data_IF_530807988540
#
_entry.id   IF_530807988540
#
_cell.length_a   1.000
_cell.length_b   1.000
_cell.length_c   1.000
_cell.angle_alpha   90.00
_cell.angle_beta   90.00
_cell.angle_gamma   90.00
#
_symmetry.space_group_name_H-M   'P 1'
#
loop_
_entity.id
_entity.type
_entity.pdbx_description
1 polymer ?
#
# COMPACT_ATOMS: atom_id res chain seq x y z
N UNK A 1 25.92 0.64 14.99
CA UNK A 1 25.54 1.68 13.61
C UNK A 1 24.74 0.38 12.97
N UNK A 2 23.92 0.36 12.85
CA UNK A 2 22.84 -1.07 12.30
C UNK A 2 22.47 -0.07 10.49
N UNK A 3 22.35 0.12 9.94
CA UNK A 3 21.79 0.21 8.48
C UNK A 3 20.74 -0.64 8.02
N UNK A 4 19.72 -0.66 7.97
CA UNK A 4 18.38 -1.59 8.25
C UNK A 4 18.32 -0.28 6.79
N UNK A 5 18.44 -0.97 5.48
CA UNK A 5 18.05 -0.71 4.09
C UNK A 5 16.42 -0.91 4.45
N UNK A 6 15.50 -0.30 4.92
CA UNK A 6 14.34 -0.68 4.50
C UNK A 6 14.03 -0.79 2.89
N UNK A 7 14.18 -2.00 2.42
CA UNK A 7 13.52 -2.47 0.75
C UNK A 7 12.18 -1.89 1.16
N UNK A 8 11.62 -0.45 0.55
CA UNK A 8 10.57 -0.05 0.76
C UNK A 8 10.00 -0.84 -0.40
N UNK A 9 8.21 -1.31 0.01
CA UNK A 9 8.01 -1.71 -1.09
C UNK A 9 6.35 -1.23 -1.57
N UNK A 10 6.46 0.13 -0.72
CA UNK A 10 5.25 0.85 -0.95
C UNK A 10 5.44 1.79 -2.17
N UNK A 11 4.85 2.17 -3.47
CA UNK A 11 4.76 2.94 -4.32
C UNK A 11 4.23 4.44 -3.62
N UNK A 12 4.89 5.90 -3.91
CA UNK A 12 4.45 7.01 -3.38
C UNK A 12 4.05 7.33 -5.04
N UNK A 13 2.58 7.75 -4.80
CA UNK A 13 1.86 8.55 -6.39
C UNK A 13 1.47 9.85 -5.63
N UNK A 14 1.58 10.52 -6.55
CA UNK A 14 0.29 11.71 -6.59
C UNK A 14 -0.21 12.03 -7.89
N UNK A 15 -1.75 12.08 -7.30
CA UNK A 15 -2.82 12.39 -8.13
C UNK A 15 -3.82 13.81 -7.88
N UNK A 16 -3.43 14.49 -9.28
CA UNK A 16 -4.29 15.95 -8.51
C UNK A 16 -5.78 15.73 -8.66
N UNK A 17 -6.11 16.68 -7.47
CA UNK A 17 -7.19 16.33 -7.63
C UNK A 17 -7.82 15.30 -5.96
N UNK A 18 -7.07 14.61 -5.49
CA UNK A 18 -7.31 13.29 -4.47
C UNK A 18 -6.28 14.08 -3.71
N UNK A 19 -6.99 13.03 -2.34
CA UNK A 19 -6.35 13.17 -0.93
C UNK A 19 -5.93 11.89 -0.53
N UNK A 20 -5.17 11.55 -0.09
CA UNK A 20 -5.27 10.04 1.02
C UNK A 20 -5.89 10.06 1.93
N UNK A 21 -6.71 9.28 2.31
CA UNK A 21 -7.41 8.88 3.09
C UNK A 21 -6.97 7.97 4.12
N UNK A 22 -5.89 7.22 3.68
CA UNK A 22 -5.34 6.04 4.27
C UNK A 22 -4.12 5.46 3.48
N UNK A 23 -2.89 5.57 4.70
CA UNK A 23 -1.57 5.12 3.67
C UNK A 23 -0.85 3.89 4.14
N UNK A 24 -1.10 2.91 3.74
CA UNK A 24 0.08 1.63 4.55
C UNK A 24 1.01 0.82 3.84
N UNK A 25 1.73 0.03 4.36
CA UNK A 25 2.39 -0.72 3.58
C UNK A 25 2.03 -1.41 2.35
N UNK A 26 0.93 -1.92 2.39
CA UNK A 26 -0.11 -2.79 1.50
C UNK A 26 -0.80 -1.37 0.64
N UNK A 27 -0.54 -0.14 0.69
CA UNK A 27 -1.10 0.83 -0.44
C UNK A 27 -1.97 1.65 0.64
N UNK A 28 -1.99 2.80 -0.91
CA UNK A 28 -2.48 4.20 -0.30
C UNK A 28 -3.87 4.35 -1.20
N UNK A 29 -4.93 4.39 0.00
CA UNK A 29 -6.32 4.81 -0.19
C UNK A 29 -6.42 6.23 -0.70
N UNK A 30 -7.31 7.14 -2.13
CA UNK A 30 -7.03 8.54 -2.35
C UNK A 30 -8.67 8.72 -2.85
N UNK A 31 -9.00 9.38 -1.98
CA UNK A 31 -10.59 10.20 -2.41
C UNK A 31 -10.65 11.35 -3.37
N UNK A 32 -11.48 11.73 -3.52
CA UNK A 32 -11.63 13.47 -4.66
C UNK A 32 -11.79 14.41 -3.60
N UNK A 33 -10.43 15.08 -3.29
CA UNK A 33 -10.69 16.35 -3.16
C UNK A 33 -12.01 17.46 -2.79
N UNK A 34 -13.05 17.20 -4.13
CA UNK A 34 -14.51 18.15 -4.08
C UNK A 34 -15.10 16.22 -3.93
N UNK A 35 -15.67 16.92 -2.86
CA UNK A 35 -16.37 15.43 -1.89
C UNK A 35 -17.85 15.44 -2.74
N UNK A 36 -18.63 16.91 -3.36
CA UNK A 36 -19.61 16.40 -4.46
C UNK A 36 -19.51 15.32 -5.41
N UNK A 37 -18.37 14.95 -5.59
CA UNK A 37 -17.59 14.17 -6.54
C UNK A 37 -18.61 12.57 -6.15
N UNK A 38 -18.69 12.43 -4.66
CA UNK A 38 -19.27 11.14 -3.74
C UNK A 38 -21.13 11.47 -3.59
N UNK A 39 -21.09 9.93 -3.90
CA UNK A 39 -20.48 8.99 -4.66
C UNK A 39 -20.69 8.44 -5.49
N UNK A 40 -20.10 7.84 -6.03
CA UNK A 40 -19.37 7.84 -7.50
C UNK A 40 -18.21 6.82 -8.02
N UNK A 41 -17.82 5.94 -7.38
CA UNK A 41 -16.97 4.94 -7.60
C UNK A 41 -15.92 5.86 -8.06
N UNK A 42 -15.13 6.66 -7.77
CA UNK A 42 -14.21 7.97 -7.86
C UNK A 42 -13.23 7.37 -6.86
N UNK A 43 -12.96 6.82 -6.18
CA UNK A 43 -12.16 6.28 -5.32
C UNK A 43 -10.65 5.87 -6.11
N UNK A 44 -9.76 6.33 -5.75
CA UNK A 44 -8.08 5.28 -6.29
C UNK A 44 -7.81 4.33 -5.54
N UNK A 45 -7.08 3.23 -5.52
CA UNK A 45 -6.27 2.57 -4.90
C UNK A 45 -4.97 2.44 -5.40
N UNK A 46 -3.75 2.53 -5.00
CA UNK A 46 -2.51 2.45 -4.93
C UNK A 46 -1.79 1.43 -4.36
N UNK A 47 -1.27 0.35 -4.89
CA UNK A 47 -0.49 -0.67 -4.17
C UNK A 47 0.74 -1.84 -5.26
N UNK A 48 1.09 -2.81 -4.60
CA UNK A 48 1.74 -3.88 -5.17
C UNK A 48 0.83 -4.53 -5.76
N UNK A 49 0.90 -4.83 -7.24
CA UNK A 49 0.34 -5.70 -8.21
C UNK A 49 0.22 -7.36 -7.55
N UNK A 50 -1.38 -7.69 -7.25
CA UNK A 50 -1.38 -8.95 -6.99
C UNK A 50 -1.82 -10.09 -8.14
N UNK A 51 -1.87 -11.35 -8.25
CA UNK A 51 -2.08 -12.27 -9.51
C UNK A 51 -2.05 -12.29 -10.29
N UNK A 52 -0.52 -11.64 -11.15
CA UNK A 52 -0.52 -12.08 -12.31
C UNK A 52 0.95 -11.84 -12.29
N UNK A 53 1.85 -12.44 -13.57
CA UNK A 53 2.96 -12.83 -13.46
C UNK A 53 3.56 -10.88 -14.24
N UNK A 54 4.64 -10.68 -14.03
CA UNK A 54 4.98 -9.16 -14.83
C UNK A 54 4.55 -8.99 -16.29
N UNK A 55 4.15 -7.83 -16.63
CA UNK A 55 3.74 -7.64 -17.65
C UNK A 55 2.60 -8.80 -18.99
N UNK A 56 2.18 -9.57 -18.03
CA UNK A 56 1.09 -10.25 -18.02
C UNK A 56 -0.65 -9.42 -17.48
N UNK A 57 -1.51 -9.95 -18.27
CA UNK A 57 -3.13 -9.67 -17.75
C UNK A 57 -3.24 -10.25 -16.88
N UNK A 58 -4.38 -10.39 -15.60
CA UNK A 58 -4.76 -10.69 -14.71
C UNK A 58 -5.85 -11.42 -15.92
N UNK A 59 -5.99 -12.91 -15.42
CA UNK A 59 -7.28 -13.20 -15.62
C UNK A 59 -8.91 -12.95 -14.99
N UNK A 60 -9.51 -12.51 -16.08
CA UNK A 60 -11.14 -12.07 -15.62
C UNK A 60 -10.87 -10.70 -16.22
N UNK A 61 -10.06 -9.40 -16.60
CA UNK A 61 -9.89 -8.58 -16.89
C UNK A 61 -11.07 -9.01 -18.62
N UNK A 62 -11.69 -7.98 -18.23
CA UNK A 62 -13.17 -7.67 -19.57
C UNK A 62 -11.96 -7.34 -20.73
N UNK A 63 -11.34 -6.23 -20.57
CA UNK A 63 -10.07 -5.33 -21.55
C UNK A 63 -8.81 -5.52 -21.09
N UNK A 64 -8.03 -5.95 -21.15
CA UNK A 64 -6.07 -5.70 -21.30
C UNK A 64 -5.50 -5.21 -22.38
N UNK A 65 -5.00 -3.98 -22.70
CA UNK A 65 -4.09 -3.19 -23.49
C UNK A 65 -2.49 -2.97 -22.61
N UNK A 66 -1.87 -3.80 -23.72
CA UNK A 66 -0.33 -3.59 -23.01
C UNK A 66 0.19 -2.60 -24.07
N UNK A 67 -0.54 -0.91 -23.42
CA UNK A 67 0.52 0.25 -23.87
C UNK A 67 2.16 0.18 -24.08
N UNK A 68 2.72 -0.75 -22.95
CA UNK A 68 4.55 -0.82 -23.03
C UNK A 68 5.09 -1.90 -22.67
N UNK A 69 6.28 -2.53 -22.84
CA UNK A 69 6.79 -4.10 -21.77
C UNK A 69 6.14 -3.98 -20.44
N UNK A 70 6.31 -2.49 -19.64
CA UNK A 70 6.27 -1.79 -18.77
C UNK A 70 4.85 -1.64 -18.33
N UNK A 71 4.36 -1.15 -19.13
CA UNK A 71 2.89 -0.35 -18.99
C UNK A 71 1.53 -1.05 -19.70
N UNK A 72 0.30 -1.69 -18.30
CA UNK A 72 -0.35 -1.80 -19.31
C UNK A 72 -1.82 -1.40 -18.83
N UNK A 73 -2.92 -1.37 -18.93
CA UNK A 73 -4.24 -1.03 -18.88
C UNK A 73 -5.05 -2.18 -18.71
N UNK A 74 -5.95 -2.54 -17.27
CA UNK A 74 -6.88 -3.80 -17.94
C UNK A 74 -8.10 -2.87 -16.94
N UNK A 75 -9.43 -3.51 -17.62
CA UNK A 75 -10.38 -3.18 -17.26
C UNK A 75 -11.51 -4.28 -16.87
N UNK A 76 -11.89 -4.12 -15.93
CA UNK A 76 -13.13 -4.89 -15.02
C UNK A 76 -14.38 -4.58 -14.97
N UNK A 77 -15.25 -5.43 -14.69
CA UNK A 77 -17.12 -4.76 -14.66
C UNK A 77 -16.82 -3.76 -13.57
N UNK A 78 -16.20 -3.24 -12.73
CA UNK A 78 -16.67 -2.67 -11.90
C UNK A 78 -15.25 -1.53 -11.20
N UNK A 79 -14.42 -1.96 -11.98
CA UNK A 79 -13.24 -1.16 -11.67
C UNK A 79 -12.58 -1.44 -13.18
N UNK A 80 -11.03 -0.61 -12.84
CA UNK A 80 -9.96 -0.69 -13.86
C UNK A 80 -8.58 -0.06 -13.42
N UNK A 81 -7.69 -0.56 -13.93
CA UNK A 81 -6.64 -0.63 -13.51
C UNK A 81 -5.25 -0.24 -14.32
N UNK A 82 -4.10 0.80 -13.69
CA UNK A 82 -2.86 0.29 -14.52
C UNK A 82 -2.27 -0.19 -13.87
N UNK A 83 -1.58 -0.45 -14.85
CA UNK A 83 -0.09 -1.60 -14.09
C UNK A 83 1.42 -1.16 -14.43
N UNK A 84 2.06 -0.64 -13.86
CA UNK A 84 3.37 -0.57 -14.02
C UNK A 84 4.80 -0.99 -13.37
N UNK A 85 5.65 -1.81 -13.83
CA UNK A 85 7.07 -2.05 -13.10
C UNK A 85 8.12 -1.16 -12.48
N UNK A 86 7.99 -0.34 -11.34
CA UNK A 86 9.40 0.38 -11.43
C UNK A 86 10.26 -0.47 -9.81
N UNK A 87 11.35 0.02 -9.89
CA UNK A 87 12.10 -0.66 -9.12
C UNK A 87 12.61 -2.29 -9.04
N UNK A 88 11.95 -3.27 -10.07
CA UNK A 88 11.63 -4.40 -10.00
C UNK A 88 10.68 -4.71 -9.23
N UNK A 89 9.59 -4.05 -8.89
CA UNK A 89 8.25 -3.94 -8.23
C UNK A 89 7.25 -3.73 -9.35
N UNK A 90 6.14 -4.64 -9.10
CA UNK A 90 5.27 -4.42 -10.41
C UNK A 90 4.19 -3.68 -9.15
N UNK A 91 3.36 -2.25 -9.65
CA UNK A 91 2.68 -1.93 -8.83
C UNK A 91 1.36 -1.43 -9.83
N UNK A 92 0.13 -1.49 -9.16
CA UNK A 92 -1.26 -0.89 -9.52
C UNK A 92 -1.53 0.61 -8.91
N UNK A 93 -2.60 0.73 -10.08
CA UNK A 93 -2.89 1.89 -9.64
C UNK A 93 -4.38 1.69 -10.05
N UNK A 94 -5.29 1.32 -9.42
CA UNK A 94 -7.07 1.02 -9.76
C UNK A 94 -7.85 1.72 -9.28
N UNK A 95 -8.49 2.44 -10.16
CA UNK A 95 -9.73 2.80 -9.84
C UNK A 95 -11.00 2.97 -10.13
N UNK A 96 -11.93 3.48 -9.64
CA UNK A 96 -13.66 3.10 -9.82
C UNK A 96 -13.85 3.49 -11.22
N UNK A 97 -14.95 2.87 -12.27
CA UNK A 97 -15.53 3.16 -13.59
C UNK A 97 -15.44 4.70 -13.80
N UNK A 98 -16.00 5.56 -12.72
CA UNK A 98 -16.34 6.92 -13.25
C UNK A 98 -15.04 7.48 -13.16
N UNK A 99 -13.81 7.42 -12.56
CA UNK A 99 -12.12 7.63 -12.80
C UNK A 99 -12.06 7.97 -14.49
N UNK A 100 -11.50 8.81 -14.80
CA UNK A 100 -10.52 9.14 -16.35
C UNK A 100 -9.73 7.83 -16.29
N UNK A 101 -9.59 7.37 -17.35
CA UNK A 101 -8.39 6.66 -17.81
C UNK A 101 -7.05 7.24 -17.42
N UNK A 102 -7.21 8.76 -18.55
CA UNK A 102 -5.53 9.79 -18.80
C UNK A 102 -5.80 9.52 -16.85
N UNK A 103 -6.54 10.33 -15.96
CA UNK A 103 -5.87 9.82 -14.51
C UNK A 103 -5.18 9.20 -14.18
N UNK A 104 -5.74 7.99 -14.32
CA UNK A 104 -4.93 6.64 -13.66
C UNK A 104 -3.62 6.42 -14.84
N UNK A 105 -3.31 6.71 -15.81
CA UNK A 105 -2.26 6.45 -16.47
C UNK A 105 -1.27 7.87 -15.94
N UNK A 106 -1.90 8.94 -15.79
CA UNK A 106 -1.04 9.79 -15.35
C UNK A 106 -0.10 9.53 -13.85
N UNK A 107 -1.08 8.88 -13.16
CA UNK A 107 -1.13 8.65 -11.42
C UNK A 107 0.11 7.34 -11.61
N UNK A 108 -0.45 6.37 -12.06
CA UNK A 108 1.07 5.76 -12.31
C UNK A 108 1.72 5.39 -13.28
N UNK A 109 2.09 6.42 -14.04
CA UNK A 109 3.56 7.13 -14.70
C UNK A 109 3.80 8.01 -13.42
N UNK A 110 3.41 8.80 -12.68
CA UNK A 110 3.95 9.31 -11.34
C UNK A 110 4.74 8.70 -10.40
N UNK A 111 4.34 6.58 -10.12
CA UNK A 111 4.65 6.46 -9.37
C UNK A 111 6.23 5.77 -9.24
N UNK A 112 6.34 6.32 -7.80
CA UNK A 112 8.37 6.30 -7.46
C UNK A 112 8.04 4.81 -5.89
N UNK A 113 9.05 4.39 -5.73
CA UNK A 113 9.68 3.97 -4.45
C UNK A 113 9.55 5.16 -3.51
N UNK A 114 8.74 4.69 -2.49
CA UNK A 114 8.77 6.00 -1.17
C UNK A 114 9.61 6.10 -0.78
N UNK A 115 10.90 7.25 -0.24
CA UNK A 115 11.65 7.50 0.32
C UNK A 115 11.78 7.23 1.81
N UNK A 116 12.64 6.86 2.71
CA UNK A 116 13.09 6.24 3.81
C UNK A 116 12.05 7.21 4.70
N UNK A 117 11.82 8.43 4.40
CA UNK A 117 11.11 9.23 5.36
C UNK A 117 9.50 9.23 5.25
N UNK A 118 9.13 8.60 3.91
CA UNK A 118 7.61 8.34 3.71
C UNK A 118 8.02 7.20 4.19
N UNK A 119 8.18 5.73 3.88
CA UNK A 119 8.13 4.76 4.86
C UNK A 119 8.38 5.03 6.21
N UNK A 120 8.58 5.09 6.73
CA UNK A 120 8.94 5.97 8.56
C UNK A 120 7.41 6.19 8.76
N UNK A 121 7.15 7.04 8.09
CA UNK A 121 5.80 7.61 8.30
C UNK A 121 5.01 6.91 8.21
N UNK A 122 4.49 5.72 7.61
CA UNK A 122 3.54 4.88 6.84
C UNK A 122 3.49 3.74 8.37
N UNK A 123 4.78 3.73 9.31
CA UNK A 123 5.29 2.49 10.13
C UNK A 123 4.11 2.92 11.25
N UNK A 124 3.54 2.03 12.10
CA UNK A 124 2.41 2.15 12.80
C UNK A 124 3.22 2.54 13.92
N UNK A 125 2.62 3.11 14.82
CA UNK A 125 3.46 4.13 16.06
C UNK A 125 4.07 3.28 17.23
N UNK A 126 5.14 2.82 17.28
CA UNK A 126 5.80 2.10 18.44
C UNK A 126 5.06 1.84 19.53
N UNK A 127 4.60 0.74 19.96
CA UNK A 127 3.26 0.17 20.60
C UNK A 127 3.92 0.91 22.71
N UNK A 128 3.41 1.69 22.76
CA UNK A 128 3.72 2.04 24.10
C UNK A 128 4.49 0.80 24.71
N UNK A 129 5.55 1.05 25.29
CA UNK A 129 6.05 0.43 25.76
C UNK A 129 5.42 0.30 27.19
N UNK A 130 4.59 -0.52 27.17
CA UNK A 130 4.00 -1.15 28.56
C UNK A 130 5.64 -1.50 29.54
N UNK A 131 5.70 -1.18 30.86
CA UNK A 131 6.75 -1.23 31.21
C UNK A 131 7.28 -2.74 31.44
N UNK A 132 8.15 -3.27 30.51
CA UNK A 132 8.13 -4.87 30.60
C UNK A 132 8.33 -5.22 31.80
N UNK A 133 6.77 -6.08 32.32
CA UNK A 133 7.79 -6.46 34.08
C UNK A 133 8.41 -7.32 33.92
N UNK A 134 9.58 -6.46 34.37
CA UNK A 134 10.88 -6.57 34.22
C UNK A 134 11.52 -8.45 34.46
N UNK A 135 12.01 -9.67 33.43
CA UNK A 135 11.94 -10.69 33.40
C UNK A 135 12.47 -11.30 34.79
N UNK A 136 13.14 -10.42 35.74
CA UNK A 136 13.62 -10.94 36.58
C UNK A 136 12.10 -10.67 37.93
N UNK A 137 11.08 -9.89 37.98
CA UNK A 137 9.94 -9.83 38.60
C UNK A 137 9.30 -11.20 38.54
N UNK A 138 9.04 -11.35 37.17
CA UNK A 138 7.94 -13.01 36.69
C UNK A 138 9.06 -13.96 36.71
N UNK A 139 10.09 -14.34 36.78
CA UNK A 139 11.07 -15.33 37.29
C UNK A 139 10.76 -15.27 39.29
N UNK A 140 10.99 -14.33 39.96
CA UNK A 140 10.74 -13.68 40.91
C UNK A 140 9.26 -14.47 41.69
N UNK A 141 8.48 -14.41 40.96
CA UNK A 141 6.42 -14.78 41.29
C UNK A 141 6.61 -15.98 40.92
N UNK A 142 6.90 -16.36 39.88
CA UNK A 142 7.08 -18.22 39.76
C UNK A 142 7.97 -18.84 40.78
N UNK A 143 9.19 -18.42 41.07
CA UNK A 143 9.67 -18.52 41.93
C UNK A 143 8.79 -18.96 43.82
N UNK A 144 8.57 -18.33 43.95
CA UNK A 144 7.46 -17.72 45.24
C UNK A 144 6.60 -19.00 44.86
N UNK A 145 5.32 -18.93 43.59
CA UNK A 145 4.53 -19.98 43.51
C UNK A 145 4.67 -21.69 43.39
N UNK A 146 5.95 -21.51 43.17
CA UNK A 146 6.54 -23.02 42.93
C UNK A 146 7.21 -23.47 44.13
N UNK A 147 8.33 -22.46 44.56
CA UNK A 147 8.88 -23.27 46.23
C UNK A 147 8.74 -22.10 47.06
N UNK A 148 7.70 -21.63 47.59
CA UNK A 148 7.37 -20.57 48.53
C UNK A 148 6.27 -20.71 49.59
N UNK A 149 6.39 -22.19 50.21
CA UNK A 149 5.66 -22.71 51.28
C UNK A 149 5.69 -21.96 52.48
N UNK A 150 4.14 -21.27 52.92
CA UNK A 150 3.84 -21.89 54.24
C UNK A 150 2.77 -21.34 54.00
#
# INVERSE_FOLDING_TARGET
MLTARLADGSPAVTVPGYSATSTSPQGTHLTPDDRSLLPGARNISVGPRLGADPGECVYGAQVCEVESPTLLYERFTDTQDYVRNVGGMQFEVRGGLAVDRAVLRAAVLSARPATDDEALAMLPPPRPSTPDRSVRGAVRELARDLFGGR
#
